data_IF_483948375298
#
_entry.id   IF_483948375298
#
_cell.length_a   1.000
_cell.length_b   1.000
_cell.length_c   1.000
_cell.angle_alpha   90.00
_cell.angle_beta   90.00
_cell.angle_gamma   90.00
#
_symmetry.space_group_name_H-M   'P 1'
#
loop_
_entity.id
_entity.type
_entity.pdbx_description
1 polymer ?
#
# COMPACT_ATOMS: atom_id res chain seq x y z
N UNK A 1 -4.66 34.76 -7.71
CA UNK A 1 -4.01 34.41 -7.29
C UNK A 1 -3.20 34.44 -5.68
N UNK A 2 -2.56 33.59 -4.87
CA UNK A 2 -2.11 34.02 -3.48
C UNK A 2 -1.94 35.12 -2.98
N UNK A 3 -1.24 36.04 -4.32
CA UNK A 3 -0.12 37.28 -4.13
C UNK A 3 -1.50 38.79 -4.04
N UNK A 4 -2.76 38.28 -4.32
CA UNK A 4 -4.11 38.90 -3.83
C UNK A 4 -5.03 39.04 -2.71
N UNK A 5 -4.90 37.59 -2.19
CA UNK A 5 -5.91 36.66 -1.39
C UNK A 5 -5.46 36.31 0.04
N UNK A 6 -3.78 36.29 -0.25
CA UNK A 6 -3.14 36.03 0.48
C UNK A 6 -3.33 33.89 0.20
N UNK A 7 -3.17 33.30 1.32
CA UNK A 7 -3.41 32.07 1.25
C UNK A 7 -2.25 30.75 1.76
N UNK A 8 -2.17 29.54 1.47
CA UNK A 8 -1.32 28.50 1.63
C UNK A 8 -0.56 27.42 0.47
N UNK A 9 0.29 27.39 0.48
CA UNK A 9 1.18 27.24 -0.29
C UNK A 9 2.11 25.33 0.32
N UNK A 10 1.59 24.37 -0.09
CA UNK A 10 2.25 23.13 0.18
C UNK A 10 3.01 22.50 -0.94
N UNK A 11 4.17 22.07 -0.83
CA UNK A 11 4.93 20.69 -1.63
C UNK A 11 5.00 19.38 -0.97
N UNK A 12 4.13 18.87 -1.49
CA UNK A 12 4.05 17.36 -0.77
C UNK A 12 4.67 16.80 -1.72
N UNK A 13 5.65 15.56 -1.32
CA UNK A 13 6.00 14.71 -1.58
C UNK A 13 5.53 12.84 -1.69
N UNK A 14 5.43 12.96 -2.79
CA UNK A 14 4.75 11.07 -2.67
C UNK A 14 6.15 10.07 -2.29
N UNK A 15 5.86 9.24 -1.55
CA UNK A 15 6.77 8.28 -1.22
C UNK A 15 7.03 7.19 -2.08
N UNK A 16 7.70 7.35 -2.98
CA UNK A 16 7.52 6.18 -4.04
C UNK A 16 8.20 4.68 -3.81
N UNK A 17 9.17 5.07 -2.61
CA UNK A 17 9.46 3.80 -2.05
C UNK A 17 8.30 2.47 -1.71
N UNK A 18 7.82 3.75 -0.52
CA UNK A 18 6.45 3.08 -0.04
C UNK A 18 5.30 2.82 -0.86
N UNK A 19 5.51 2.95 -2.07
CA UNK A 19 4.82 2.66 -3.13
C UNK A 19 5.17 1.21 -3.64
N UNK A 20 6.58 1.38 -4.20
CA UNK A 20 7.01 -0.06 -4.42
C UNK A 20 6.95 -0.84 -3.82
N UNK A 21 7.13 -0.82 -2.88
CA UNK A 21 7.61 -1.94 -1.69
C UNK A 21 5.83 -2.51 -1.37
N UNK A 22 4.98 -1.44 -1.51
CA UNK A 22 3.11 -2.66 -1.56
C UNK A 22 2.82 -3.02 -2.46
N UNK A 23 3.37 -2.76 -3.77
CA UNK A 23 3.51 -3.65 -4.96
C UNK A 23 4.12 -4.69 -4.65
N UNK A 24 5.26 -4.81 -4.04
CA UNK A 24 5.96 -5.79 -4.33
C UNK A 24 5.55 -7.22 -3.19
N UNK A 25 4.94 -6.77 -2.15
CA UNK A 25 3.84 -6.89 -0.84
C UNK A 25 2.84 -8.02 -1.58
N UNK A 26 2.62 -7.51 -2.61
CA UNK A 26 1.12 -7.72 -3.21
C UNK A 26 2.19 -9.35 -4.16
N UNK A 27 3.18 -8.66 -4.95
CA UNK A 27 3.20 -9.92 -5.75
C UNK A 27 4.03 -10.63 -5.04
N UNK A 28 4.48 -10.68 -3.94
CA UNK A 28 5.54 -11.35 -3.17
C UNK A 28 4.49 -12.31 -2.76
N UNK A 29 3.12 -12.71 -2.37
CA UNK A 29 1.88 -12.34 -2.10
C UNK A 29 1.66 -13.87 -3.28
N UNK A 30 1.54 -13.36 -4.49
CA UNK A 30 0.95 -13.82 -5.54
C UNK A 30 1.87 -15.25 -5.95
N UNK A 31 2.95 -14.63 -5.88
CA UNK A 31 4.26 -15.63 -6.64
C UNK A 31 4.07 -16.87 -5.44
N UNK A 32 3.71 -16.71 -4.16
CA UNK A 32 4.40 -17.86 -2.83
C UNK A 32 2.87 -18.40 -3.37
N UNK A 33 1.33 -17.97 -3.67
CA UNK A 33 0.61 -18.58 -3.50
C UNK A 33 0.78 -19.73 -5.11
N UNK A 34 0.69 -19.06 -5.87
CA UNK A 34 1.23 -19.67 -7.36
C UNK A 34 2.50 -20.94 -6.92
N UNK A 35 3.58 -21.21 -6.09
CA UNK A 35 4.20 -22.04 -5.95
C UNK A 35 3.70 -22.87 -4.63
N UNK A 36 3.38 -22.46 -4.51
CA UNK A 36 1.59 -24.10 -3.39
C UNK A 36 1.33 -24.09 -4.24
N UNK A 37 0.54 -23.85 -4.99
CA UNK A 37 -0.59 -24.57 -5.70
C UNK A 37 0.06 -25.40 -7.02
N UNK A 38 1.07 -25.03 -7.21
CA UNK A 38 2.06 -26.07 -8.23
C UNK A 38 2.84 -26.84 -7.75
N UNK A 39 2.89 -27.08 -6.05
CA UNK A 39 3.45 -28.04 -4.93
C UNK A 39 5.05 -27.97 -5.07
N UNK A 40 5.61 -26.90 -5.55
CA UNK A 40 6.91 -26.30 -5.20
C UNK A 40 7.15 -25.58 -3.58
N UNK A 41 8.54 -26.39 -3.39
CA UNK A 41 8.63 -26.27 -1.87
C UNK A 41 9.59 -24.91 -1.87
N UNK A 42 9.96 -23.88 -0.92
CA UNK A 42 10.06 -22.76 -1.39
C UNK A 42 10.77 -22.38 0.33
N UNK A 43 11.44 -22.05 0.80
CA UNK A 43 11.87 -21.11 1.95
C UNK A 43 11.95 -19.17 1.71
N UNK A 44 10.97 -18.79 2.39
CA UNK A 44 11.20 -17.35 1.85
C UNK A 44 12.49 -16.70 2.48
N UNK A 45 13.02 -15.70 2.26
CA UNK A 45 14.30 -15.03 2.71
C UNK A 45 13.88 -14.04 2.93
N UNK A 46 14.55 -12.90 3.72
CA UNK A 46 14.50 -11.35 3.63
C UNK A 46 14.85 -10.96 2.59
N UNK A 47 13.94 -9.35 2.37
CA UNK A 47 13.73 -9.05 1.01
C UNK A 47 15.76 -8.39 1.08
N UNK A 48 16.17 -8.30 -0.03
CA UNK A 48 17.20 -7.18 -0.34
C UNK A 48 17.54 -6.76 -1.17
N UNK A 49 17.45 -5.30 -1.40
CA UNK A 49 17.89 -4.23 -2.46
C UNK A 49 16.26 -4.40 -3.36
N UNK A 50 15.11 -4.32 -2.81
CA UNK A 50 14.10 -4.30 -2.92
C UNK A 50 14.10 -5.57 -4.13
N UNK A 51 14.22 -6.53 -3.66
CA UNK A 51 13.98 -7.94 -4.70
C UNK A 51 13.29 -8.85 -3.67
N UNK A 52 12.47 -9.87 -4.13
CA UNK A 52 11.99 -11.14 -3.38
C UNK A 52 12.60 -11.64 -3.53
N UNK A 53 12.87 -12.39 -2.49
CA UNK A 53 14.26 -13.72 -2.29
C UNK A 53 13.20 -15.22 -2.19
N UNK A 54 13.44 -15.90 -2.51
CA UNK A 54 12.76 -17.48 -2.53
C UNK A 54 13.96 -18.41 -2.43
N UNK A 55 14.67 -19.37 -1.73
CA UNK A 55 15.30 -20.13 -1.25
C UNK A 55 14.74 -21.53 -1.58
N UNK A 56 15.37 -22.23 -2.51
CA UNK A 56 15.11 -23.93 -2.27
C UNK A 56 16.67 -25.01 -2.72
N UNK A 57 15.80 -25.80 -1.95
CA UNK A 57 16.69 -26.65 -1.68
C UNK A 57 18.04 -27.34 -3.00
N UNK A 58 17.67 -27.58 -4.03
CA UNK A 58 18.31 -27.69 -5.23
C UNK A 58 17.64 -27.36 -6.64
N UNK A 59 18.61 -26.82 -7.32
CA UNK A 59 18.89 -26.26 -8.38
C UNK A 59 17.60 -27.45 -9.39
N UNK A 60 16.96 -28.14 -9.73
CA UNK A 60 15.82 -28.52 -10.74
C UNK A 60 14.60 -28.05 -9.80
N UNK A 61 14.16 -28.16 -8.43
CA UNK A 61 13.31 -27.01 -7.57
C UNK A 61 13.55 -25.43 -7.82
N UNK A 62 14.63 -25.05 -7.98
CA UNK A 62 14.78 -23.59 -8.67
C UNK A 62 14.22 -23.09 -9.88
N UNK A 63 14.57 -23.97 -10.98
CA UNK A 63 14.75 -23.99 -12.53
C UNK A 63 12.71 -24.12 -12.82
N UNK A 64 12.05 -25.09 -11.78
CA UNK A 64 10.57 -25.17 -11.70
C UNK A 64 10.01 -24.09 -11.69
N UNK A 65 10.53 -23.56 -10.74
CA UNK A 65 9.97 -22.29 -9.87
C UNK A 65 10.13 -21.04 -10.85
N UNK A 66 11.23 -20.73 -11.54
CA UNK A 66 11.38 -19.84 -12.25
C UNK A 66 10.93 -19.96 -13.68
N UNK A 67 10.74 -21.26 -14.56
CA UNK A 67 9.62 -21.90 -15.11
C UNK A 67 8.39 -20.85 -14.93
N UNK A 68 7.23 -21.46 -13.96
CA UNK A 68 6.35 -21.05 -13.34
C UNK A 68 6.39 -19.49 -13.61
N UNK A 69 7.19 -18.69 -12.22
CA UNK A 69 7.07 -17.34 -12.48
C UNK A 69 7.30 -16.70 -13.58
N UNK A 70 8.57 -16.64 -14.40
CA UNK A 70 8.79 -16.57 -16.13
C UNK A 70 7.26 -16.54 -16.75
N UNK A 71 6.58 -17.43 -17.03
CA UNK A 71 5.32 -17.33 -17.54
C UNK A 71 4.12 -16.49 -17.54
N UNK A 72 4.23 -16.46 -15.75
CA UNK A 72 3.09 -16.00 -15.71
C UNK A 72 3.44 -14.12 -14.86
N UNK A 73 4.85 -14.12 -14.51
CA UNK A 73 5.20 -12.44 -14.51
C UNK A 73 5.89 -12.36 -15.42
N UNK A 74 6.04 -11.16 -16.54
CA UNK A 74 6.83 -11.02 -17.16
C UNK A 74 7.24 -9.41 -16.48
N UNK A 75 6.92 -9.05 -15.38
CA UNK A 75 7.32 -8.03 -14.37
C UNK A 75 8.61 -7.70 -13.83
N UNK A 76 9.47 -8.84 -13.66
CA UNK A 76 10.49 -9.12 -13.24
C UNK A 76 12.26 -9.68 -13.66
N UNK A 77 13.00 -9.17 -13.43
CA UNK A 77 13.88 -9.64 -13.50
C UNK A 77 15.04 -10.47 -12.54
N UNK A 78 14.81 -11.50 -13.11
CA UNK A 78 14.86 -12.78 -12.42
C UNK A 78 16.50 -13.35 -12.51
N UNK A 79 16.94 -13.16 -11.37
CA UNK A 79 18.75 -13.69 -11.12
C UNK A 79 18.40 -15.05 -10.61
N UNK A 80 19.31 -15.52 -10.35
CA UNK A 80 19.51 -17.02 -9.57
C UNK A 80 21.58 -16.86 -8.97
N UNK A 81 20.98 -17.34 -7.50
CA UNK A 81 22.68 -17.54 -7.18
C UNK A 81 22.17 -18.37 -5.76
N UNK A 82 23.69 -19.02 -5.65
CA UNK A 82 24.00 -19.50 -4.38
C UNK A 82 24.32 -19.09 -3.03
N UNK A 83 23.77 -19.41 -2.10
CA UNK A 83 23.56 -18.40 -0.77
C UNK A 83 23.60 -19.30 0.23
N UNK A 84 24.31 -19.41 1.26
CA UNK A 84 24.34 -20.32 2.38
C UNK A 84 23.86 -21.72 2.40
N UNK A 85 24.28 -22.42 0.95
CA UNK A 85 23.67 -23.65 0.52
C UNK A 85 22.09 -23.94 0.11
N UNK A 86 22.10 -22.85 -0.29
CA UNK A 86 20.53 -22.92 -0.68
C UNK A 86 20.85 -21.99 -2.14
N UNK A 87 20.05 -22.78 -3.43
CA UNK A 87 19.50 -21.77 -4.72
C UNK A 87 18.55 -20.92 -4.32
N UNK A 88 19.18 -19.87 -4.60
CA UNK A 88 18.01 -18.81 -4.50
C UNK A 88 17.61 -18.24 -5.77
N UNK A 89 16.34 -17.77 -6.22
CA UNK A 89 15.63 -16.69 -6.93
C UNK A 89 15.44 -15.67 -6.34
N UNK A 90 16.25 -14.30 -6.53
CA UNK A 90 15.96 -13.13 -6.86
C UNK A 90 15.31 -12.63 -8.35
N UNK A 91 13.98 -12.18 -7.50
CA UNK A 91 12.52 -11.58 -8.40
C UNK A 91 12.82 -9.84 -7.99
N UNK A 92 13.63 -9.19 -8.82
CA UNK A 92 13.38 -7.71 -8.80
C UNK A 92 12.82 -6.96 -10.16
N UNK A 93 11.61 -5.94 -9.83
CA UNK A 93 10.75 -5.55 -10.25
C UNK A 93 11.49 -4.67 -11.92
N UNK A 94 11.53 -5.10 -13.28
CA UNK A 94 12.16 -4.03 -14.22
C UNK A 94 11.82 -3.10 -13.88
N UNK A 95 12.71 -2.19 -14.80
CA UNK A 95 12.75 -1.12 -14.77
C UNK A 95 11.71 -0.42 -15.12
N UNK A 96 10.62 -1.16 -16.77
CA UNK A 96 9.49 -0.61 -16.90
C UNK A 96 8.55 -0.68 -16.04
N UNK A 97 8.67 -1.78 -15.02
CA UNK A 97 7.17 -1.78 -14.20
C UNK A 97 7.52 -0.59 -12.78
N UNK A 98 9.02 -0.61 -12.59
CA UNK A 98 9.42 0.44 -11.54
C UNK A 98 8.43 1.79 -12.51
N UNK A 99 9.00 2.26 -13.20
CA UNK A 99 8.80 3.30 -14.05
C UNK A 99 6.90 3.64 -13.87
N UNK A 100 5.97 2.55 -14.33
CA UNK A 100 4.91 2.59 -14.30
C UNK A 100 4.35 2.61 -12.77
N UNK A 101 4.79 1.92 -12.23
CA UNK A 101 4.32 2.29 -10.76
C UNK A 101 4.60 3.76 -10.17
N UNK A 102 5.32 4.17 -10.32
CA UNK A 102 5.76 5.31 -9.91
C UNK A 102 5.25 6.43 -10.53
N UNK A 103 4.64 6.27 -11.81
CA UNK A 103 3.41 7.11 -12.69
C UNK A 103 2.00 6.87 -12.42
N UNK A 104 1.72 5.77 -12.14
CA UNK A 104 0.51 5.15 -11.10
C UNK A 104 0.44 6.12 -9.89
N UNK A 105 1.42 5.60 -9.19
CA UNK A 105 1.44 6.74 -8.03
C UNK A 105 1.33 7.75 -7.79
N UNK A 106 1.88 8.87 -8.54
CA UNK A 106 1.85 10.47 -8.74
C UNK A 106 0.75 10.33 -8.95
N UNK A 107 -0.12 9.90 -10.01
CA UNK A 107 -1.48 10.02 -10.71
C UNK A 107 -2.64 9.86 -9.61
N UNK A 108 -2.79 9.09 -8.72
CA UNK A 108 -3.48 8.41 -7.87
C UNK A 108 -3.69 9.36 -6.95
N UNK A 109 -2.33 9.96 -6.21
CA UNK A 109 -1.89 10.44 -5.35
C UNK A 109 -2.12 12.52 -5.82
N UNK A 110 -2.69 12.75 -6.77
CA UNK A 110 -2.68 13.52 -7.55
C UNK A 110 -4.28 14.46 -7.32
N UNK A 111 -4.89 12.78 -7.43
CA UNK A 111 -6.27 12.69 -7.59
C UNK A 111 -6.95 12.83 -6.17
N UNK A 112 -6.21 12.13 -5.45
CA UNK A 112 -6.82 12.14 -3.92
C UNK A 112 -6.55 13.41 -3.77
N UNK A 113 -5.14 13.95 -3.46
CA UNK A 113 -4.90 15.54 -2.71
C UNK A 113 -6.16 16.66 -3.72
N UNK A 114 -6.35 16.26 -4.99
CA UNK A 114 -7.58 16.84 -5.04
C UNK A 114 -8.76 16.59 -4.95
N UNK A 115 -9.46 15.26 -4.49
CA UNK A 115 -10.49 15.59 -4.15
C UNK A 115 -10.71 15.80 -2.49
N UNK A 116 -9.56 15.93 -1.45
CA UNK A 116 -9.41 16.53 -0.83
C UNK A 116 -9.29 17.89 -0.14
N UNK A 117 -8.58 18.72 -1.26
CA UNK A 117 -9.01 20.10 -1.14
C UNK A 117 -9.95 20.13 -1.76
N UNK A 118 -10.87 19.91 -2.27
CA UNK A 118 -12.65 20.06 -2.95
C UNK A 118 -13.42 20.24 -1.62
N UNK A 119 -13.25 19.19 -0.84
CA UNK A 119 -13.89 18.75 0.50
C UNK A 119 -13.56 20.59 1.58
N UNK A 120 -12.49 21.10 1.25
CA UNK A 120 -12.01 22.21 1.87
C UNK A 120 -13.01 23.14 1.51
N UNK A 121 -13.83 22.81 0.10
CA UNK A 121 -14.54 24.47 -0.12
C UNK A 121 -13.81 25.50 -0.78
N UNK A 122 -12.25 25.34 -0.98
CA UNK A 122 -11.64 26.59 -1.11
C UNK A 122 -11.92 27.01 -2.93
N UNK A 123 -12.35 28.30 -3.12
CA UNK A 123 -12.38 28.62 -4.70
C UNK A 123 -11.14 28.54 -5.36
N UNK A 124 -11.05 28.31 -6.66
CA UNK A 124 -10.03 27.96 -7.21
C UNK A 124 -8.59 26.96 -6.79
N UNK A 125 -8.60 26.08 -6.01
CA UNK A 125 -7.71 25.40 -6.17
C UNK A 125 -6.42 25.47 -7.12
N UNK A 126 -4.89 25.29 -7.08
CA UNK A 126 -4.42 24.34 -7.61
C UNK A 126 -3.54 23.58 -7.30
N UNK A 127 -3.79 22.57 -7.88
CA UNK A 127 -3.25 20.75 -7.29
C UNK A 127 -2.68 20.70 -8.52
N UNK A 128 -1.17 20.70 -8.52
CA UNK A 128 -0.62 20.05 -10.27
C UNK A 128 0.89 19.82 -9.61
N UNK A 129 1.12 18.30 -10.60
CA UNK A 129 2.50 17.79 -10.14
C UNK A 129 3.49 18.32 -10.54
N UNK A 130 4.87 18.37 -9.80
CA UNK A 130 6.27 18.98 -9.99
C UNK A 130 6.93 18.52 -9.79
N UNK A 131 7.93 18.05 -11.16
CA UNK A 131 9.03 16.96 -11.15
C UNK A 131 8.12 15.65 -11.43
N UNK A 132 8.94 14.69 -10.78
CA UNK A 132 8.77 12.94 -10.73
C UNK A 132 7.92 12.76 -9.67
N UNK A 133 8.11 13.08 -8.10
CA UNK A 133 7.65 12.84 -7.52
C UNK A 133 6.82 13.91 -6.62
N UNK A 134 6.90 14.87 -6.68
CA UNK A 134 5.66 15.91 -6.07
C UNK A 134 4.77 16.42 -6.73
N UNK A 135 3.97 16.80 -5.48
CA UNK A 135 2.79 18.03 -5.96
C UNK A 135 2.63 19.52 -5.18
N UNK A 136 2.39 20.47 -5.78
CA UNK A 136 2.60 21.32 -5.58
C UNK A 136 0.52 21.52 -5.50
N UNK A 137 0.26 22.33 -3.95
CA UNK A 137 -1.14 22.44 -3.15
C UNK A 137 -0.91 24.06 -3.60
N UNK A 138 -2.00 25.02 -3.91
CA UNK A 138 -1.93 26.25 -3.81
C UNK A 138 -3.59 26.66 -3.24
N UNK A 139 -3.49 27.26 -1.96
CA UNK A 139 -5.28 27.79 -1.88
C UNK A 139 -5.25 28.70 -1.38
N UNK A 140 -5.77 29.68 -2.19
CA UNK A 140 -6.02 30.85 -1.83
C UNK A 140 -7.40 31.11 -0.65
N UNK A 141 -6.79 32.00 0.00
CA UNK A 141 -7.90 33.17 1.04
C UNK A 141 -8.06 31.46 2.43
N UNK A 142 -6.91 30.53 1.69
CA UNK A 142 -7.13 29.49 3.43
C UNK A 142 -5.77 30.38 4.63
N UNK A 143 -6.94 30.50 5.53
CA UNK A 143 -6.04 31.33 6.53
C UNK A 143 -5.85 30.03 7.88
N UNK A 144 -6.20 28.97 7.94
CA UNK A 144 -5.39 27.97 8.89
C UNK A 144 -5.00 26.36 8.19
N UNK A 145 -4.21 27.29 8.07
CA UNK A 145 -2.92 26.26 7.68
C UNK A 145 -2.72 24.55 8.62
N UNK A 146 -3.59 24.87 9.97
CA UNK A 146 -3.03 23.74 10.29
C UNK A 146 -4.16 22.48 10.30
N UNK A 147 -5.34 23.26 9.59
CA UNK A 147 -6.27 22.41 9.59
C UNK A 147 -6.64 22.27 7.94
N UNK A 148 -5.69 23.01 7.23
CA UNK A 148 -5.54 22.74 5.64
C UNK A 148 -4.68 21.20 5.70
N UNK A 149 -3.26 21.39 7.00
CA UNK A 149 -2.69 20.01 7.02
C UNK A 149 -3.09 19.21 7.43
N UNK A 150 -3.48 19.44 8.02
CA UNK A 150 -4.56 18.40 9.19
C UNK A 150 -5.22 17.17 7.33
N UNK A 151 -6.22 17.89 6.99
CA UNK A 151 -6.86 17.08 5.70
C UNK A 151 -6.05 16.51 4.72
N UNK A 152 -4.86 17.01 4.00
CA UNK A 152 -3.69 16.96 2.98
C UNK A 152 -3.08 16.05 3.87
N UNK A 153 -2.94 15.98 4.65
CA UNK A 153 -2.08 14.76 5.80
C UNK A 153 -2.44 13.48 6.03
N UNK A 154 -3.91 13.66 6.13
CA UNK A 154 -4.93 12.44 6.46
C UNK A 154 -4.39 10.65 5.61
N UNK A 155 -3.66 10.20 6.35
CA UNK A 155 -3.11 8.90 5.32
C UNK A 155 -4.05 7.92 6.13
N UNK A 156 -4.86 7.25 5.49
CA UNK A 156 -5.24 6.16 5.90
C UNK A 156 -5.39 5.23 4.14
N UNK A 157 -4.76 3.77 4.72
CA UNK A 157 -4.73 3.02 3.98
C UNK A 157 -5.46 2.10 4.13
N UNK A 158 -5.92 1.48 2.80
CA UNK A 158 -7.07 0.42 3.10
C UNK A 158 -5.92 -0.83 2.34
N UNK A 159 -6.61 -2.13 3.08
CA UNK A 159 -5.91 -3.57 2.98
C UNK A 159 -7.00 -4.46 2.63
N UNK A 160 -7.25 -5.05 1.80
CA UNK A 160 -8.07 -6.48 1.90
C UNK A 160 -7.55 -7.67 2.06
N UNK A 161 -7.92 -8.09 2.92
CA UNK A 161 -7.55 -9.46 3.21
C UNK A 161 -8.52 -10.44 3.20
N UNK A 162 -8.51 -11.88 3.30
CA UNK A 162 -9.27 -13.07 3.36
C UNK A 162 -9.02 -13.12 5.06
N UNK A 163 -10.63 -13.81 5.56
CA UNK A 163 -10.64 -14.15 6.48
C UNK A 163 -9.43 -15.68 6.71
N UNK A 164 -9.06 -15.67 7.75
CA UNK A 164 -8.06 -17.07 8.40
C UNK A 164 -9.03 -18.50 8.18
N UNK A 165 -8.66 -19.30 7.26
CA UNK A 165 -9.57 -20.78 7.47
C UNK A 165 -9.22 -21.22 9.11
N UNK A 166 -10.10 -22.17 9.99
CA UNK A 166 -9.79 -22.27 11.36
C UNK A 166 -8.56 -23.29 11.56
N UNK A 167 -8.37 -23.97 10.54
CA UNK A 167 -6.83 -24.75 10.45
C UNK A 167 -5.72 -23.85 10.15
N UNK A 168 -5.95 -22.82 9.49
CA UNK A 168 -4.78 -21.77 9.15
C UNK A 168 -3.47 -22.04 10.07
N UNK A 169 -2.15 -21.36 9.85
CA UNK A 169 -1.13 -21.69 10.76
C UNK A 169 -0.85 -20.54 11.13
N UNK A 170 -0.58 -20.13 12.29
CA UNK A 170 -0.24 -18.68 13.07
C UNK A 170 0.86 -18.10 11.77
N UNK A 171 2.07 -18.47 11.23
CA UNK A 171 2.64 -18.13 10.77
C UNK A 171 2.57 -17.33 9.71
N UNK A 172 1.33 -17.95 9.00
CA UNK A 172 0.08 -16.98 8.04
C UNK A 172 -0.89 -16.39 8.27
N UNK A 173 -1.28 -15.80 9.64
CA UNK A 173 -2.30 -15.18 9.93
C UNK A 173 -1.78 -14.06 10.80
N UNK A 174 -2.76 -13.19 10.80
CA UNK A 174 -2.46 -12.06 12.01
C UNK A 174 -4.04 -11.83 12.34
N UNK A 175 -3.72 -11.15 13.38
CA UNK A 175 -4.88 -10.95 14.74
C UNK A 175 -5.55 -9.41 14.34
N UNK A 176 -6.72 -8.92 14.05
CA UNK A 176 -7.09 -7.82 14.28
C UNK A 176 -8.25 -7.31 15.10
N UNK A 177 -8.13 -6.09 15.67
CA UNK A 177 -9.35 -5.73 16.47
C UNK A 177 -10.21 -5.33 15.60
N UNK A 178 -11.64 -5.28 16.13
CA UNK A 178 -12.58 -4.66 15.13
C UNK A 178 -12.78 -3.02 15.91
N UNK A 179 -13.22 -2.17 15.23
CA UNK A 179 -13.39 -0.94 15.64
C UNK A 179 -14.53 -0.65 16.31
N UNK A 180 -15.59 -1.41 16.12
CA UNK A 180 -16.08 -1.35 17.19
C UNK A 180 -15.85 -2.30 18.18
N UNK A 181 -16.49 -2.11 19.52
CA UNK A 181 -15.96 -2.57 20.87
C UNK A 181 -17.08 -4.00 20.82
N UNK A 182 -15.95 -4.30 21.52
CA UNK A 182 -17.02 -5.73 22.37
C UNK A 182 -17.28 -6.99 21.11
N UNK A 183 -16.30 -7.00 20.14
CA UNK A 183 -16.24 -8.03 18.92
C UNK A 183 -14.96 -8.57 19.16
N UNK A 184 -15.15 -10.03 19.55
CA UNK A 184 -13.71 -10.77 19.28
C UNK A 184 -12.75 -10.44 17.84
N UNK A 185 -11.08 -9.85 18.40
CA UNK A 185 -10.07 -9.95 17.08
C UNK A 185 -10.60 -11.04 16.24
N UNK A 186 -10.51 -10.84 14.83
CA UNK A 186 -10.37 -11.57 13.83
C UNK A 186 -8.78 -12.12 13.35
N UNK A 187 -9.00 -12.95 12.89
CA UNK A 187 -7.44 -13.74 12.34
C UNK A 187 -7.37 -13.57 10.94
N UNK A 188 -6.75 -12.95 10.16
CA UNK A 188 -6.62 -12.40 8.52
C UNK A 188 -5.27 -13.20 8.01
N UNK A 189 -5.46 -13.54 6.66
CA UNK A 189 -4.38 -13.95 6.23
C UNK A 189 -3.11 -12.57 5.74
N UNK A 190 -1.97 -12.88 5.89
CA UNK A 190 -0.96 -12.47 5.97
C UNK A 190 -1.19 -11.74 4.33
N UNK A 191 -1.34 -12.39 3.60
CA UNK A 191 -1.45 -12.24 1.78
C UNK A 191 -2.19 -11.13 1.47
N UNK A 192 -2.05 -10.14 1.24
CA UNK A 192 -2.85 -8.90 0.69
C UNK A 192 -3.10 -9.17 -0.74
N UNK A 193 -5.09 -9.19 -0.89
CA UNK A 193 -5.77 -8.83 -2.10
C UNK A 193 -5.60 -7.95 -2.78
N UNK A 194 -6.00 -6.77 -2.23
CA UNK A 194 -5.48 -5.76 -2.93
C UNK A 194 -5.29 -4.22 -1.47
N UNK A 195 -4.69 -3.25 -2.54
CA UNK A 195 -4.90 -1.90 -1.35
C UNK A 195 -5.82 -0.46 -1.37
N UNK A 196 -5.86 0.70 -1.30
CA UNK A 196 -6.60 1.48 -1.69
C UNK A 196 -6.04 1.95 -2.88
N UNK A 197 -4.87 1.71 -2.94
CA UNK A 197 -4.37 1.91 -4.69
C UNK A 197 -4.98 1.87 -5.61
N UNK A 198 -5.49 0.63 -5.64
CA UNK A 198 -6.67 0.26 -6.42
C UNK A 198 -8.07 0.49 -6.32
N UNK A 199 -8.61 1.12 -5.57
CA UNK A 199 -9.18 2.17 -5.50
C UNK A 199 -9.66 3.20 -6.09
N UNK A 200 -10.55 3.31 -6.93
CA UNK A 200 -10.48 4.63 -7.94
C UNK A 200 -11.92 5.39 -7.07
N UNK A 201 -13.38 4.29 -7.16
CA UNK A 201 -13.68 5.59 -6.58
C UNK A 201 -14.88 4.70 -5.28
N UNK A 202 -15.65 5.41 -4.64
CA UNK A 202 -16.27 4.58 -3.47
C UNK A 202 -17.42 5.48 -3.10
N UNK A 203 -18.74 4.85 -2.80
CA UNK A 203 -19.79 5.67 -2.81
C UNK A 203 -20.84 5.06 -1.49
N UNK A 204 -21.13 5.31 -0.58
CA UNK A 204 -22.16 4.71 0.14
C UNK A 204 -23.25 4.67 -0.63
N UNK A 205 -24.24 3.95 -0.56
CA UNK A 205 -25.69 3.22 -0.67
C UNK A 205 -26.75 2.25 0.32
N UNK A 206 -27.74 1.84 0.12
CA UNK A 206 -27.94 1.01 0.89
C UNK A 206 -28.27 -0.25 -0.20
N UNK A 207 -28.49 -1.76 0.09
CA UNK A 207 -28.66 -2.57 -0.66
C UNK A 207 -30.42 -3.16 -0.52
N UNK A 208 -30.85 -4.18 -0.91
CA UNK A 208 -31.82 -4.18 -1.37
C UNK A 208 -33.00 -5.19 -0.19
N UNK A 209 -32.37 -4.72 0.65
CA UNK A 209 -33.31 -4.93 2.27
C UNK A 209 -32.63 -3.72 3.40
N UNK A 210 -32.53 -2.46 2.69
CA UNK A 210 -32.09 -1.12 3.46
C UNK A 210 -31.33 -1.20 4.26
N UNK A 211 -30.19 -2.18 3.95
CA UNK A 211 -28.89 -2.06 4.85
C UNK A 211 -27.76 -1.09 4.42
N UNK A 212 -26.94 -0.36 4.68
CA UNK A 212 -25.92 0.58 4.74
C UNK A 212 -25.01 -0.32 3.99
N UNK A 213 -24.39 0.20 3.12
CA UNK A 213 -23.32 -0.42 1.90
C UNK A 213 -22.55 0.40 1.80
N UNK A 214 -21.18 0.28 0.85
CA UNK A 214 -20.17 0.83 0.02
C UNK A 214 -19.79 0.14 -1.29
N UNK A 215 -20.33 0.80 -1.98
CA UNK A 215 -19.79 0.21 -3.16
C UNK A 215 -18.30 0.76 -3.66
N UNK A 216 -17.59 -0.15 -3.71
CA UNK A 216 -16.19 0.38 -4.39
C UNK A 216 -15.74 0.01 -6.13
N UNK A 217 -15.34 0.78 -6.98
CA UNK A 217 -14.60 0.57 -8.14
C UNK A 217 -13.49 0.56 -7.78
N UNK A 218 -12.69 -0.61 -8.57
CA UNK A 218 -11.29 -0.60 -8.99
C UNK A 218 -10.95 -0.55 -10.51
N UNK A 219 -9.73 -0.12 -9.97
CA UNK A 219 -9.07 -0.21 -11.64
C UNK A 219 -8.53 -1.74 -11.92
N UNK A 220 -7.99 -1.82 -13.55
CA UNK A 220 -8.38 -2.99 -13.80
C UNK A 220 -7.27 -4.33 -13.72
N UNK A 221 -5.84 -3.47 -13.13
CA UNK A 221 -5.39 -4.27 -11.94
C UNK A 221 -5.78 -5.18 -10.67
N UNK A 222 -6.40 -4.24 -10.25
CA UNK A 222 -7.32 -4.65 -8.70
C UNK A 222 -8.81 -5.47 -9.16
N UNK A 223 -9.48 -5.01 -10.16
CA UNK A 223 -10.32 -5.93 -10.71
C UNK A 223 -10.02 -7.45 -11.27
N UNK A 224 -8.97 -7.60 -11.48
CA UNK A 224 -8.62 -8.90 -11.88
C UNK A 224 -7.82 -9.97 -10.79
N UNK A 225 -7.00 -9.05 -10.06
CA UNK A 225 -6.64 -9.37 -8.36
C UNK A 225 -7.76 -10.07 -7.49
N UNK A 226 -8.34 -9.07 -7.51
CA UNK A 226 -10.07 -9.44 -6.95
C UNK A 226 -10.84 -10.77 -7.74
N UNK A 227 -10.87 -10.42 -9.03
CA UNK A 227 -11.84 -11.55 -9.17
C UNK A 227 -11.20 -13.20 -9.03
N UNK A 228 -9.70 -13.03 -8.95
CA UNK A 228 -8.51 -13.84 -8.95
C UNK A 228 -8.75 -14.80 -7.82
N UNK A 229 -8.86 -13.59 -6.62
CA UNK A 229 -9.18 -14.13 -5.07
C UNK A 229 -10.71 -14.14 -4.75
N UNK A 230 -11.49 -13.83 -5.15
CA UNK A 230 -12.90 -14.32 -4.88
C UNK A 230 -13.15 -15.71 -5.57
N UNK A 231 -13.03 -15.88 -6.98
CA UNK A 231 -13.00 -17.22 -8.09
C UNK A 231 -13.05 -18.55 -6.84
N UNK A 232 -11.35 -18.09 -6.29
CA UNK A 232 -10.79 -19.35 -5.88
C UNK A 232 -11.24 -19.82 -4.37
N UNK A 233 -11.68 -18.63 -3.39
CA UNK A 233 -12.63 -18.37 -2.18
C UNK A 233 -14.01 -17.94 -1.64
N UNK A 234 -14.27 -18.55 -2.76
CA UNK A 234 -16.53 -18.45 -2.63
C UNK A 234 -16.40 -19.50 -1.28
N UNK A 235 -17.70 -17.89 -1.28
CA UNK A 235 -18.07 -18.69 0.48
C UNK A 235 -17.29 -18.10 2.15
N UNK A 236 -15.89 -17.83 1.08
CA UNK A 236 -15.03 -17.15 2.54
C UNK A 236 -15.56 -15.64 2.56
N UNK A 237 -14.90 -15.35 4.21
CA UNK A 237 -15.67 -14.16 4.58
C UNK A 237 -13.92 -13.10 3.92
N UNK A 238 -14.11 -12.01 3.67
CA UNK A 238 -13.04 -10.92 3.80
C UNK A 238 -13.13 -9.95 4.31
N UNK A 239 -12.11 -9.40 5.21
CA UNK A 239 -12.25 -8.12 5.59
C UNK A 239 -11.44 -6.76 5.21
N UNK A 240 -11.74 -5.74 5.04
CA UNK A 240 -11.49 -4.49 4.91
C UNK A 240 -10.40 -3.87 6.20
N UNK A 241 -9.05 -3.94 6.30
CA UNK A 241 -8.31 -3.06 7.10
C UNK A 241 -8.25 -1.64 6.78
N UNK A 242 -8.01 -0.76 7.64
CA UNK A 242 -8.58 0.42 7.97
C UNK A 242 -7.41 0.77 8.65
N UNK A 243 -6.34 1.44 7.96
CA UNK A 243 -4.93 1.97 8.60
C UNK A 243 -4.56 3.21 8.51
N UNK A 244 -4.54 4.02 9.79
CA UNK A 244 -4.89 5.01 10.22
C UNK A 244 -3.38 5.44 10.90
N UNK A 245 -2.46 5.95 10.24
CA UNK A 245 -1.27 6.80 10.96
C UNK A 245 -1.53 7.93 11.81
N UNK A 246 -1.93 7.36 12.95
CA UNK A 246 -1.79 8.85 14.08
C UNK A 246 -0.58 9.70 13.77
N UNK A 247 -0.73 10.89 13.85
CA UNK A 247 0.74 11.51 14.52
C UNK A 247 0.91 11.65 15.86
N UNK A 248 2.20 11.13 16.27
CA UNK A 248 2.85 10.93 17.69
C UNK A 248 3.78 11.79 17.75
N UNK A 249 3.54 12.78 18.56
CA UNK A 249 4.20 14.28 18.57
C UNK A 249 5.38 13.27 19.87
N UNK A 250 6.76 12.94 19.27
CA UNK A 250 8.21 12.59 19.61
C UNK A 250 8.88 14.15 20.17
N UNK A 251 9.18 14.48 21.43
CA UNK A 251 10.27 15.38 22.02
C UNK A 251 11.30 14.31 21.68
N UNK A 252 12.33 15.17 21.04
CA UNK A 252 13.52 14.57 20.56
C UNK A 252 14.33 16.01 21.12
N UNK A 253 15.37 15.97 21.90
CA UNK A 253 16.58 16.63 22.34
C UNK A 253 17.56 17.04 21.16
N UNK A 254 17.33 18.38 20.88
CA UNK A 254 18.69 19.11 19.74
C UNK A 254 19.09 19.85 20.17
N UNK A 255 20.27 19.87 20.17
CA UNK A 255 21.57 21.13 20.01
C UNK A 255 21.08 21.90 18.67
N UNK A 256 20.56 23.15 19.11
CA UNK A 256 20.40 24.40 18.49
C UNK A 256 21.25 25.33 18.63
N UNK A 257 22.16 25.96 17.74
CA UNK A 257 23.19 27.28 18.49
C UNK A 257 24.11 26.65 19.61
N UNK A 258 24.21 25.43 19.86
CA UNK A 258 24.81 25.33 21.68
C UNK A 258 24.17 25.09 22.50
N UNK A 259 22.84 24.71 22.47
CA UNK A 259 21.50 24.83 23.49
C UNK A 259 21.01 23.92 23.34
N UNK A 260 20.48 22.51 24.18
CA UNK A 260 19.66 21.87 24.37
C UNK A 260 18.76 22.06 24.49
N UNK A 261 17.86 21.75 23.69
CA UNK A 261 16.09 22.01 23.39
C UNK A 261 15.19 20.82 22.75
N UNK A 262 14.72 20.93 23.67
CA UNK A 262 13.23 20.16 23.33
C UNK A 262 12.69 20.71 22.26
N UNK A 263 12.35 19.75 21.11
CA UNK A 263 11.73 19.76 19.59
C UNK A 263 11.28 18.99 19.36
N UNK A 264 10.09 19.00 19.12
CA UNK A 264 8.29 18.20 19.01
C UNK A 264 9.00 17.58 17.43
N UNK A 265 9.17 16.75 17.42
CA UNK A 265 8.65 15.63 16.17
C UNK A 265 8.08 14.69 15.47
N UNK A 266 7.03 15.22 14.39
CA UNK A 266 6.03 14.25 13.97
C UNK A 266 6.88 12.59 13.83
N UNK A 267 6.42 11.93 14.90
CA UNK A 267 6.69 10.56 14.41
C UNK A 267 4.97 10.18 14.05
N UNK A 268 5.12 8.74 13.71
CA UNK A 268 3.85 8.42 12.96
C UNK A 268 4.06 7.22 13.92
N UNK A 269 2.96 6.57 14.76
CA UNK A 269 2.69 4.93 14.95
C UNK A 269 1.79 4.24 13.87
N UNK A 270 1.39 3.66 13.50
CA UNK A 270 0.62 2.47 13.30
C UNK A 270 -0.98 1.95 14.52
#
# INVERSE_FOLDING_TARGET
GLDLSGGVHFLLEVDMEKALDARRKVYEGEVKSLLRKERVRYRSLPELNGAIQLGFSDEATLEKAQRLITADYRDFDITSLERDGLQVLRLALNQAKVAEIREYSIKQNLTTVRNRVNELGVAEPLVQRQGANRIVVELPGVQDTAEAKRILGKTANLEFRLEAAADASRASTESFDFREPGRPPVQLERDLIITGDQVTDASASFDENGRPQVNIRLDNHGGDLMNRATRSNVGRSMAVIFIEQKPVSKLVRKVVDGVEQEVSVPSFTE
#
